data_IF_422960597212
#
_entry.id   IF_422960597212
#
_cell.length_a   1.000
_cell.length_b   1.000
_cell.length_c   1.000
_cell.angle_alpha   90.00
_cell.angle_beta   90.00
_cell.angle_gamma   90.00
#
_symmetry.space_group_name_H-M   'P 1'
#
loop_
_entity.id
_entity.type
_entity.pdbx_description
1 polymer ?
#
# COMPACT_ATOMS: atom_id res chain seq x y z
N UNK A 1 -2.81 24.10 -19.30
CA UNK A 1 -2.89 25.82 -18.65
C UNK A 1 -1.48 25.95 -18.06
N UNK A 2 -0.98 27.07 -17.83
CA UNK A 2 0.10 27.25 -17.30
C UNK A 2 -0.22 27.53 -15.87
N UNK A 3 0.52 26.83 -15.14
CA UNK A 3 0.14 27.02 -13.35
C UNK A 3 1.54 27.88 -12.82
N UNK A 4 0.95 29.23 -11.68
CA UNK A 4 2.01 29.83 -11.40
C UNK A 4 1.61 29.27 -9.67
N UNK A 5 3.22 28.96 -9.21
CA UNK A 5 3.34 28.33 -7.90
C UNK A 5 4.22 29.72 -7.45
N UNK A 6 3.67 30.64 -6.40
CA UNK A 6 4.08 31.57 -5.74
C UNK A 6 4.00 31.92 -4.48
N UNK A 7 4.98 31.63 -3.53
CA UNK A 7 6.15 31.50 -3.69
C UNK A 7 6.41 30.07 -3.42
N UNK A 8 7.47 29.83 -3.87
CA UNK A 8 8.16 28.03 -3.78
C UNK A 8 8.06 27.97 -2.69
N UNK A 9 7.61 27.35 -1.63
CA UNK A 9 8.35 26.77 -0.21
C UNK A 9 9.38 26.51 -0.30
N UNK A 10 10.06 27.07 0.49
CA UNK A 10 11.54 27.09 1.54
C UNK A 10 12.53 27.68 0.33
N UNK A 11 12.33 28.29 -0.56
CA UNK A 11 12.89 29.33 -1.71
C UNK A 11 12.73 30.52 -2.20
N UNK A 12 11.83 31.09 -1.51
CA UNK A 12 11.62 32.45 -1.63
C UNK A 12 11.53 33.17 -2.81
N UNK A 13 11.72 31.89 -4.33
CA UNK A 13 11.30 32.30 -5.78
C UNK A 13 9.86 31.94 -6.29
N UNK A 14 9.71 31.96 -7.51
CA UNK A 14 8.30 31.75 -8.13
C UNK A 14 8.60 30.65 -8.87
N UNK A 15 7.92 29.61 -8.97
CA UNK A 15 7.81 28.56 -10.23
C UNK A 15 7.16 28.49 -11.48
N UNK A 16 7.62 28.59 -12.24
CA UNK A 16 5.93 28.48 -13.03
C UNK A 16 6.13 27.31 -14.16
N UNK A 17 4.62 26.39 -14.04
CA UNK A 17 4.86 24.82 -14.36
C UNK A 17 4.23 25.33 -16.32
N UNK A 18 4.82 24.80 -16.84
CA UNK A 18 4.40 24.66 -18.82
C UNK A 18 4.74 23.36 -19.33
N UNK A 19 3.23 22.79 -19.47
CA UNK A 19 2.93 21.20 -19.43
C UNK A 19 3.34 21.29 -20.64
N UNK A 20 4.09 19.95 -20.82
CA UNK A 20 5.00 19.43 -22.13
C UNK A 20 4.30 19.39 -23.21
N UNK A 21 4.41 19.90 -24.43
CA UNK A 21 3.69 19.42 -25.78
C UNK A 21 3.55 17.72 -26.07
N UNK A 22 4.67 17.28 -25.72
CA UNK A 22 4.50 15.84 -25.53
C UNK A 22 4.85 15.16 -24.19
N UNK A 23 4.09 14.58 -23.66
CA UNK A 23 4.02 13.60 -22.05
C UNK A 23 4.94 12.66 -22.45
N UNK A 24 6.11 12.67 -21.47
CA UNK A 24 6.98 11.19 -21.27
C UNK A 24 6.46 10.11 -20.45
N UNK A 25 6.35 8.89 -21.13
CA UNK A 25 6.08 7.87 -19.97
C UNK A 25 7.31 7.47 -19.23
N UNK A 26 7.16 7.20 -18.35
CA UNK A 26 7.95 7.09 -17.00
C UNK A 26 7.77 5.60 -16.89
N UNK A 27 8.49 4.46 -17.29
CA UNK A 27 8.37 2.86 -16.92
C UNK A 27 8.19 2.84 -15.75
N UNK A 28 7.67 2.02 -15.15
CA UNK A 28 7.80 1.29 -13.77
C UNK A 28 9.08 0.67 -13.53
N UNK A 29 9.75 -0.03 -14.64
CA UNK A 29 10.86 -0.30 -14.61
C UNK A 29 11.98 0.51 -14.31
N UNK A 30 12.34 1.38 -15.13
CA UNK A 30 13.14 2.46 -14.72
C UNK A 30 13.19 2.99 -13.36
N UNK A 31 12.23 3.25 -12.65
CA UNK A 31 11.88 3.52 -10.96
C UNK A 31 11.79 2.49 -9.98
N UNK A 32 11.96 1.55 -10.20
CA UNK A 32 12.30 0.11 -9.64
C UNK A 32 13.63 -0.11 -9.45
N UNK A 33 14.25 0.16 -10.94
CA UNK A 33 15.70 0.23 -11.00
C UNK A 33 16.64 1.11 -10.35
N UNK A 34 16.20 2.03 -10.09
CA UNK A 34 16.50 3.51 -9.14
C UNK A 34 17.57 3.32 -8.43
N UNK A 35 18.50 3.68 -7.71
CA UNK A 35 19.56 3.37 -6.80
C UNK A 35 18.25 3.88 -5.41
N UNK A 36 17.90 5.05 -5.55
CA UNK A 36 16.89 5.78 -4.62
C UNK A 36 15.79 4.49 -3.97
N UNK A 37 15.24 3.73 -4.86
CA UNK A 37 14.52 2.85 -4.84
C UNK A 37 14.82 1.34 -4.23
N UNK A 38 15.98 1.07 -4.70
CA UNK A 38 16.48 -0.27 -4.40
C UNK A 38 17.43 0.17 -2.97
N UNK A 39 17.94 0.92 -2.33
CA UNK A 39 18.85 1.29 -1.15
C UNK A 39 18.03 1.92 -0.14
N UNK A 40 16.21 1.63 -0.81
CA UNK A 40 15.51 2.14 0.17
C UNK A 40 15.60 1.72 1.75
N UNK A 41 15.98 1.99 2.67
CA UNK A 41 15.41 1.55 3.45
C UNK A 41 14.33 1.34 5.10
N UNK A 42 13.26 1.93 3.94
CA UNK A 42 11.30 2.60 4.56
C UNK A 42 10.79 1.15 4.23
N UNK A 43 10.04 1.19 5.57
CA UNK A 43 9.34 -0.29 6.23
C UNK A 43 8.44 -0.72 4.66
N UNK A 44 8.00 0.01 3.95
CA UNK A 44 6.93 0.03 3.34
C UNK A 44 6.97 1.13 1.86
N UNK A 45 8.22 0.99 1.06
CA UNK A 45 8.35 1.75 -0.27
C UNK A 45 7.50 1.45 -0.88
N UNK A 46 7.19 2.57 -1.62
CA UNK A 46 6.31 2.69 -2.93
C UNK A 46 7.17 3.83 -3.69
N UNK A 47 7.04 3.23 -5.26
CA UNK A 47 7.56 3.92 -5.96
C UNK A 47 6.80 4.41 -7.05
N UNK A 48 6.15 6.03 -7.04
CA UNK A 48 4.92 6.71 -7.70
C UNK A 48 5.60 7.28 -8.95
N UNK A 49 6.54 7.27 -9.66
CA UNK A 49 7.24 8.13 -10.73
C UNK A 49 8.49 8.50 -10.85
N UNK A 50 8.44 9.78 -11.08
CA UNK A 50 9.06 10.81 -11.35
C UNK A 50 8.76 12.08 -11.36
N UNK A 51 9.45 13.12 -10.50
CA UNK A 51 9.34 14.37 -10.23
C UNK A 51 9.58 15.07 -11.55
N UNK A 52 8.95 16.54 -11.29
CA UNK A 52 9.27 17.48 -12.19
C UNK A 52 10.91 17.62 -12.88
N UNK A 53 12.15 17.49 -11.95
CA UNK A 53 13.26 17.16 -11.81
C UNK A 53 14.01 16.17 -12.06
N UNK A 54 13.16 15.28 -12.76
CA UNK A 54 13.13 13.91 -13.42
C UNK A 54 13.93 12.55 -12.18
N UNK A 55 13.79 13.24 -11.13
CA UNK A 55 13.92 12.26 -9.88
C UNK A 55 13.18 11.19 -9.45
N UNK A 56 13.21 10.29 -9.02
CA UNK A 56 12.71 9.14 -8.71
C UNK A 56 12.14 9.39 -7.41
N UNK A 57 10.35 9.21 -7.14
CA UNK A 57 10.17 9.58 -5.81
C UNK A 57 9.34 8.41 -5.48
N UNK A 58 9.57 8.23 -4.09
CA UNK A 58 9.90 7.07 -3.40
C UNK A 58 9.13 7.76 -1.94
N UNK A 59 8.26 6.88 -1.65
CA UNK A 59 7.33 7.45 -0.39
C UNK A 59 7.35 5.98 0.80
N UNK A 60 7.05 6.35 2.14
CA UNK A 60 7.21 4.81 3.14
C UNK A 60 5.70 4.85 3.29
N UNK A 61 4.51 3.94 2.73
CA UNK A 61 3.52 3.64 2.90
C UNK A 61 3.01 3.41 4.23
N UNK A 62 3.98 2.89 5.11
CA UNK A 62 3.83 2.58 6.44
C UNK A 62 3.96 4.12 7.41
N UNK A 63 4.69 5.10 7.26
CA UNK A 63 3.98 6.73 7.65
C UNK A 63 2.78 7.30 7.03
N UNK A 64 2.42 7.10 6.21
CA UNK A 64 1.12 7.40 5.58
C UNK A 64 -0.21 6.32 5.54
N UNK A 65 -0.45 6.34 7.43
CA UNK A 65 -1.41 5.22 7.64
C UNK A 65 -2.48 4.46 6.44
N UNK A 66 -2.76 5.91 5.69
CA UNK A 66 -3.65 5.48 5.36
C UNK A 66 -3.60 6.21 3.53
N UNK A 67 -3.65 5.87 2.02
CA UNK A 67 -3.13 6.77 1.09
C UNK A 67 -5.01 6.39 0.41
N UNK A 68 -5.04 7.85 0.12
CA UNK A 68 -6.41 8.18 -1.06
C UNK A 68 -5.80 8.32 -2.57
N UNK A 69 -6.23 7.86 -3.56
CA UNK A 69 -5.83 7.88 -4.82
C UNK A 69 -7.31 8.11 -5.52
N UNK A 70 -6.99 9.22 -6.26
CA UNK A 70 -8.36 9.21 -6.70
C UNK A 70 -7.87 9.92 -8.39
N UNK A 71 -9.28 9.98 -9.64
CA UNK A 71 -9.01 10.25 -10.74
C UNK A 71 -10.16 10.23 -11.66
N UNK A 72 -10.27 10.89 -12.31
CA UNK A 72 -11.04 10.48 -13.38
C UNK A 72 -11.16 9.34 -14.02
N UNK A 73 -11.87 9.12 -14.94
CA UNK A 73 -11.94 7.82 -15.95
C UNK A 73 -10.18 8.12 -17.23
N UNK A 74 -9.39 7.12 -17.12
CA UNK A 74 -8.25 7.34 -17.90
C UNK A 74 -7.14 8.82 -17.39
N UNK A 75 -7.27 8.90 -16.20
CA UNK A 75 -6.18 9.57 -15.51
C UNK A 75 -5.38 8.83 -14.67
N UNK A 76 -5.14 7.72 -14.95
CA UNK A 76 -4.17 6.82 -13.88
C UNK A 76 -4.36 6.40 -12.62
N UNK A 77 -5.77 6.56 -12.33
CA UNK A 77 -5.84 6.10 -10.80
C UNK A 77 -5.17 4.41 -10.71
N UNK A 78 -5.60 3.65 -11.71
CA UNK A 78 -5.50 1.90 -11.67
C UNK A 78 -4.30 2.31 -12.23
N UNK A 79 -3.48 2.44 -12.86
CA UNK A 79 -1.47 2.77 -13.09
C UNK A 79 -0.93 3.31 -11.67
N UNK A 80 -1.71 3.87 -11.15
CA UNK A 80 -1.27 4.49 -9.50
C UNK A 80 -1.06 3.39 -8.68
N UNK A 81 -2.50 2.35 -8.54
CA UNK A 81 -2.85 1.31 -7.76
C UNK A 81 -1.34 0.24 -8.30
N UNK A 82 -1.36 0.44 -9.34
CA UNK A 82 -0.48 -1.39 -9.83
C UNK A 82 0.83 -0.46 -9.56
N UNK A 83 1.29 0.59 -9.49
CA UNK A 83 2.47 1.07 -9.08
C UNK A 83 2.73 0.91 -7.77
N UNK A 84 1.61 1.30 -6.67
CA UNK A 84 1.72 0.86 -5.22
C UNK A 84 2.10 -0.57 -5.13
N UNK A 85 1.18 -1.47 -5.45
CA UNK A 85 1.26 -3.07 -5.21
C UNK A 85 2.55 -3.52 -6.01
N UNK A 86 2.99 -2.71 -7.20
CA UNK A 86 4.12 -3.87 -7.83
C UNK A 86 5.53 -3.28 -7.15
N UNK A 87 5.41 -1.92 -6.55
CA UNK A 87 6.29 -1.69 -5.54
C UNK A 87 6.77 -2.64 -4.32
N UNK A 88 5.48 -2.88 -4.05
CA UNK A 88 5.19 -3.29 -2.56
C UNK A 88 5.98 -4.92 -3.03
N UNK A 89 5.74 -5.49 -4.02
CA UNK A 89 6.15 -6.73 -4.51
C UNK A 89 7.54 -6.89 -4.85
N UNK A 90 8.36 -6.10 -5.54
CA UNK A 90 9.54 -6.21 -5.52
C UNK A 90 10.36 -5.65 -4.52
N UNK A 91 9.58 -5.19 -3.45
CA UNK A 91 10.37 -4.52 -2.59
C UNK A 91 10.52 -5.71 -0.92
N UNK A 92 9.26 -5.89 -0.97
CA UNK A 92 9.18 -6.62 -0.01
C UNK A 92 8.83 -8.48 0.14
N UNK A 93 9.38 -9.49 1.05
CA UNK A 93 9.15 -11.02 1.17
C UNK A 93 7.91 -11.26 1.39
N UNK A 94 7.14 -12.50 1.03
CA UNK A 94 5.36 -12.44 1.31
C UNK A 94 5.43 -12.92 2.59
N UNK A 95 6.23 -13.10 3.29
CA UNK A 95 6.25 -12.71 5.31
C UNK A 95 6.30 -11.99 5.76
N UNK A 96 6.70 -10.37 5.17
CA UNK A 96 6.92 -9.43 5.63
C UNK A 96 6.07 -8.47 5.50
N UNK A 97 4.95 -8.80 4.04
CA UNK A 97 3.59 -8.37 4.11
C UNK A 97 2.47 -8.99 3.19
N UNK A 98 1.56 -9.03 3.41
CA UNK A 98 0.34 -9.51 3.03
C UNK A 98 -0.84 -8.55 2.52
N UNK A 99 -1.62 -8.50 1.43
CA UNK A 99 -2.24 -8.12 0.50
C UNK A 99 -4.09 -8.12 0.78
N UNK A 100 -4.62 -7.84 1.41
CA UNK A 100 -6.60 -8.00 1.29
C UNK A 100 -6.88 -6.88 0.08
N UNK A 101 -7.48 -7.55 -0.96
CA UNK A 101 -8.12 -6.47 -2.20
C UNK A 101 -9.17 -6.92 -2.68
N UNK A 102 -9.81 -6.15 -2.36
CA UNK A 102 -11.35 -5.55 -2.65
C UNK A 102 -11.27 -4.83 -4.04
N UNK A 103 -12.02 -5.58 -5.06
CA UNK A 103 -12.19 -5.31 -6.10
C UNK A 103 -13.48 -5.71 -6.48
N UNK A 104 -14.78 -4.60 -6.18
CA UNK A 104 -16.39 -5.00 -6.37
C UNK A 104 -16.43 -4.89 -8.15
N UNK A 105 -15.61 -4.42 -8.78
CA UNK A 105 -16.02 -4.52 -10.30
C UNK A 105 -15.20 -5.52 -11.31
N UNK A 106 -14.27 -6.56 -10.22
CA UNK A 106 -13.73 -7.48 -10.78
C UNK A 106 -12.25 -7.07 -12.22
N UNK A 107 -12.00 -6.06 -12.37
CA UNK A 107 -11.55 -5.45 -13.11
C UNK A 107 -9.72 -5.08 -13.22
N UNK A 108 -9.69 -4.34 -11.95
CA UNK A 108 -8.61 -3.46 -11.78
C UNK A 108 -7.43 -4.29 -10.83
N UNK A 109 -7.63 -5.61 -10.26
CA UNK A 109 -7.33 -6.06 -9.19
C UNK A 109 -7.19 -7.32 -9.30
N UNK A 110 -8.06 -8.11 -10.54
CA UNK A 110 -7.98 -9.49 -11.17
C UNK A 110 -6.65 -10.33 -11.54
N UNK A 111 -5.55 -8.91 -12.33
CA UNK A 111 -4.26 -9.74 -12.40
C UNK A 111 -3.29 -10.56 -11.00
N UNK A 112 -3.73 -9.89 -10.42
CA UNK A 112 -3.33 -10.33 -8.85
C UNK A 112 -3.25 -11.39 -8.53
N UNK A 113 -4.68 -12.18 -8.34
CA UNK A 113 -4.79 -13.31 -8.08
C UNK A 113 -3.90 -14.76 -8.65
N UNK A 114 -2.76 -14.23 -9.45
CA UNK A 114 -1.49 -14.77 -9.40
C UNK A 114 -0.65 -15.04 -8.37
N UNK A 115 -0.68 -14.10 -7.38
CA UNK A 115 0.56 -14.20 -6.43
C UNK A 115 -0.70 -14.28 -5.18
N UNK A 116 -1.71 -15.08 -5.10
CA UNK A 116 -2.56 -15.69 -4.62
C UNK A 116 -2.21 -16.43 -3.07
N UNK A 117 -1.26 -17.23 -3.47
CA UNK A 117 -0.79 -18.43 -2.64
C UNK A 117 0.05 -18.18 -1.86
N UNK A 118 1.10 -16.72 -2.11
CA UNK A 118 2.20 -16.16 -1.17
C UNK A 118 1.69 -14.84 -0.53
N UNK A 119 0.99 -14.15 -1.32
CA UNK A 119 1.01 -12.80 -0.95
C UNK A 119 -0.53 -12.28 -0.48
N UNK A 120 -1.42 -12.53 -0.45
CA UNK A 120 -3.08 -12.50 -0.69
C UNK A 120 -3.22 -13.09 1.04
N UNK A 121 -3.80 -12.31 1.86
CA UNK A 121 -4.66 -12.62 2.95
C UNK A 121 -6.22 -12.81 2.67
N UNK A 122 -6.44 -14.09 3.11
CA UNK A 122 -8.09 -13.92 3.11
C UNK A 122 -9.11 -14.50 4.03
N UNK A 123 -10.11 -13.95 3.84
CA UNK A 123 -10.92 -15.30 5.42
C UNK A 123 -10.59 -16.86 4.73
N UNK A 124 -10.55 -17.86 6.03
CA UNK A 124 -10.92 -19.21 5.82
C UNK A 124 -11.84 -19.90 4.96
N UNK A 125 -12.66 -19.37 5.10
CA UNK A 125 -14.04 -19.87 3.62
C UNK A 125 -14.17 -19.05 2.82
N UNK A 126 -13.14 -18.23 2.33
CA UNK A 126 -13.49 -17.66 0.88
C UNK A 126 -13.07 -18.32 -0.17
N UNK A 127 -13.67 -18.59 -0.94
CA UNK A 127 -13.29 -19.26 -2.00
C UNK A 127 -12.02 -18.19 -2.95
N UNK A 128 -12.51 -16.81 -3.19
CA UNK A 128 -11.51 -16.42 -3.82
C UNK A 128 -10.80 -15.29 -3.15
N UNK A 129 -9.81 -14.92 -3.32
CA UNK A 129 -8.78 -14.24 -2.44
C UNK A 129 -8.85 -12.33 -2.59
N UNK A 130 -9.62 -12.31 -3.83
CA UNK A 130 -9.84 -11.19 -3.96
C UNK A 130 -11.49 -10.92 -3.80
N UNK A 131 -11.47 -10.04 -3.00
CA UNK A 131 -13.35 -9.74 -2.51
C UNK A 131 -14.01 -9.04 -3.33
N UNK A 132 -14.93 -9.67 -4.26
CA UNK A 132 -15.84 -8.90 -4.42
C UNK A 132 -17.48 -8.67 -4.38
N UNK A 133 -17.85 -9.73 -3.15
CA UNK A 133 -19.27 -9.20 -2.80
C UNK A 133 -19.02 -8.42 -1.31
N UNK A 134 -19.62 -7.42 -1.78
CA UNK A 134 -19.96 -6.56 -0.02
C UNK A 134 -20.27 -7.21 0.79
N UNK A 135 -20.98 -7.94 1.14
CA UNK A 135 -21.01 -8.54 2.30
C UNK A 135 -19.70 -9.29 2.80
N UNK A 136 -18.86 -9.89 2.13
CA UNK A 136 -17.50 -10.65 2.26
C UNK A 136 -16.67 -9.13 2.74
N UNK A 137 -16.83 -8.24 2.23
CA UNK A 137 -16.06 -7.26 2.23
C UNK A 137 -16.29 -6.77 3.63
N UNK A 138 -17.65 -6.60 3.93
CA UNK A 138 -17.74 -6.07 5.55
C UNK A 138 -17.55 -7.34 6.47
N UNK A 139 -17.35 -8.31 6.58
CA UNK A 139 -16.62 -9.62 7.07
C UNK A 139 -15.06 -9.45 7.58
N UNK A 140 -15.04 -8.71 6.51
CA UNK A 140 -13.14 -8.66 6.01
C UNK A 140 -12.81 -7.98 6.89
N UNK A 141 -13.33 -6.64 6.95
CA UNK A 141 -12.88 -5.77 7.59
C UNK A 141 -13.36 -5.93 8.87
N UNK A 142 -14.03 -6.49 9.46
CA UNK A 142 -14.63 -6.66 10.94
C UNK A 142 -13.30 -7.94 11.17
N UNK A 143 -13.24 -8.88 10.39
CA UNK A 143 -11.80 -9.57 10.64
C UNK A 143 -10.00 -8.87 10.52
N UNK A 144 -10.33 -7.59 10.00
CA UNK A 144 -9.09 -6.53 10.10
C UNK A 144 -9.46 -5.84 11.15
N UNK A 145 -10.22 -5.38 12.01
CA UNK A 145 -10.40 -4.82 13.01
C UNK A 145 -9.86 -5.70 14.44
N UNK A 146 -10.65 -7.34 14.55
CA UNK A 146 -9.96 -8.43 15.03
C UNK A 146 -8.63 -8.80 15.33
N UNK A 147 -8.12 -8.42 14.07
CA UNK A 147 -6.55 -9.02 13.94
C UNK A 147 -5.99 -7.73 14.74
N UNK A 148 -6.39 -6.47 14.20
CA UNK A 148 -5.64 -5.15 15.03
C UNK A 148 -5.41 -5.70 16.41
N UNK A 149 -6.43 -5.61 16.90
CA UNK A 149 -7.18 -5.46 18.45
C UNK A 149 -6.30 -7.03 18.92
N UNK A 150 -5.81 -8.02 18.33
CA UNK A 150 -4.94 -9.34 18.48
C UNK A 150 -3.48 -8.71 18.47
N UNK A 151 -3.34 -7.81 17.41
CA UNK A 151 -2.33 -7.33 17.60
C UNK A 151 -1.42 -6.13 18.39
N UNK A 152 -2.67 -5.40 18.81
CA UNK A 152 -2.47 -4.52 20.03
C UNK A 152 -2.07 -5.20 21.05
N UNK A 153 -2.66 -6.85 21.54
CA UNK A 153 -2.29 -7.39 22.69
C UNK A 153 -1.07 -7.63 22.66
N UNK A 154 -0.59 -8.19 21.67
CA UNK A 154 0.85 -9.02 21.34
C UNK A 154 1.70 -7.71 21.59
N UNK A 155 1.85 -6.65 20.84
CA UNK A 155 2.35 -5.11 21.47
C UNK A 155 2.66 -5.08 22.54
N UNK A 156 1.51 -4.76 22.97
CA UNK A 156 1.06 -4.45 24.81
C UNK A 156 2.03 -5.68 25.80
N UNK A 157 2.16 -7.13 24.97
CA UNK A 157 2.45 -8.27 26.36
C UNK A 157 4.14 -7.98 25.45
N UNK A 158 4.85 -7.65 24.71
CA UNK A 158 5.86 -7.12 24.29
C UNK A 158 6.46 -6.11 24.62
N UNK A 159 5.53 -5.02 25.35
CA UNK A 159 6.09 -3.96 25.76
C UNK A 159 6.89 -3.17 24.83
N UNK A 160 6.35 -3.08 23.71
CA UNK A 160 6.68 -1.88 22.40
C UNK A 160 5.63 -1.42 22.05
N UNK A 161 5.78 -0.27 20.67
CA UNK A 161 4.94 0.45 20.94
C UNK A 161 4.44 0.27 19.08
N UNK A 162 5.31 -0.11 18.27
CA UNK A 162 4.83 -0.24 16.76
C UNK A 162 5.41 -1.71 16.29
N UNK A 163 4.69 -2.44 15.17
CA UNK A 163 4.92 -3.50 14.62
C UNK A 163 6.67 -3.47 14.40
N UNK A 164 7.62 -2.77 13.82
CA UNK A 164 8.95 -2.42 13.82
C UNK A 164 9.28 -2.76 14.98
N UNK A 165 9.27 -2.04 16.34
CA UNK A 165 9.69 -2.51 16.74
C UNK A 165 9.64 -3.92 17.60
N UNK A 166 8.37 -4.62 17.32
CA UNK A 166 8.08 -5.79 17.77
C UNK A 166 8.43 -7.21 16.99
N UNK A 167 8.97 -7.04 15.69
CA UNK A 167 9.52 -7.42 14.74
C UNK A 167 11.45 -7.37 14.94
N UNK A 168 11.43 -5.94 15.26
CA UNK A 168 12.82 -6.37 15.88
C UNK A 168 13.34 -7.44 16.96
N UNK A 169 12.42 -7.37 17.88
CA UNK A 169 12.72 -7.73 19.27
C UNK A 169 12.29 -9.45 19.15
N UNK A 170 11.39 -9.65 17.89
CA UNK A 170 11.34 -11.08 17.57
C UNK A 170 11.91 -11.94 16.72
N UNK A 171 12.78 -11.38 16.00
CA UNK A 171 13.96 -11.56 15.03
C UNK A 171 15.26 -11.53 15.73
N UNK A 172 15.13 -10.95 17.60
CA UNK A 172 16.16 -10.77 18.13
C UNK A 172 16.37 -12.18 19.01
N UNK A 173 14.87 -13.15 18.84
CA UNK A 173 14.52 -14.03 19.98
C UNK A 173 14.61 -13.65 20.87
N UNK A 174 13.95 -12.78 21.62
CA UNK A 174 13.38 -11.88 22.59
C UNK A 174 12.36 -12.13 22.96
N UNK A 175 11.43 -12.89 22.09
CA UNK A 175 9.90 -12.51 22.65
C UNK A 175 9.19 -14.15 22.41
N UNK A 176 9.12 -14.79 23.05
CA UNK A 176 8.36 -16.74 23.04
C UNK A 176 7.51 -16.60 22.25
N UNK A 177 7.82 -18.05 20.96
CA UNK A 177 6.29 -18.33 20.27
C UNK A 177 5.46 -18.80 21.44
N UNK A 178 5.68 -19.94 22.43
CA UNK A 178 4.59 -20.33 22.76
C UNK A 178 3.83 -19.51 23.76
N UNK A 179 4.25 -18.35 24.23
CA UNK A 179 3.21 -17.21 24.31
C UNK A 179 2.27 -16.96 23.60
N UNK A 180 2.40 -17.39 21.92
CA UNK A 180 1.91 -16.52 21.25
C UNK A 180 2.10 -15.74 20.07
N UNK A 181 3.59 -15.02 20.11
CA UNK A 181 4.65 -14.37 19.63
C UNK A 181 4.73 -14.87 18.40
N UNK A 182 4.43 -14.17 17.44
CA UNK A 182 4.90 -14.83 15.90
C UNK A 182 5.50 -13.60 15.20
N UNK A 183 6.23 -13.99 14.27
CA UNK A 183 5.96 -12.65 13.29
C UNK A 183 5.05 -11.87 12.67
N UNK A 184 5.10 -10.24 12.54
CA UNK A 184 4.00 -9.98 12.02
C UNK A 184 4.36 -8.95 10.40
N UNK A 185 3.52 -9.80 9.54
CA UNK A 185 3.23 -9.49 8.32
C UNK A 185 2.77 -7.88 8.51
N UNK A 186 3.06 -6.26 7.39
CA UNK A 186 2.35 -5.61 7.40
C UNK A 186 1.16 -6.35 6.60
N UNK A 187 0.05 -6.01 7.17
CA UNK A 187 -1.60 -5.96 6.45
C UNK A 187 -1.84 -4.43 5.54
N UNK A 188 -1.71 -4.72 4.22
CA UNK A 188 -2.24 -3.40 3.23
C UNK A 188 -3.55 -4.06 2.96
N UNK A 189 -4.89 -3.00 3.09
CA UNK A 189 -6.03 -3.34 2.77
C UNK A 189 -5.88 -2.39 1.46
N UNK A 190 -6.46 -2.75 0.09
CA UNK A 190 -6.45 -2.09 -0.91
C UNK A 190 -8.02 -2.35 -1.58
N UNK A 191 -8.59 -0.97 -1.56
CA UNK A 191 -9.97 -0.68 -2.26
C UNK A 191 -9.78 -0.37 -3.77
N UNK A 192 -10.20 -0.91 -4.52
CA UNK A 192 -10.11 -0.37 -6.39
C UNK A 192 -11.25 0.98 -6.06
N UNK A 193 -12.73 0.83 -5.47
CA UNK A 193 -13.98 1.64 -5.32
C UNK A 193 -14.34 1.97 -4.23
N UNK A 194 -13.61 2.84 -3.57
CA UNK A 194 -14.03 3.00 -1.94
C UNK A 194 -15.99 3.49 -2.01
N UNK A 195 -16.11 4.14 -3.29
CA UNK A 195 -17.56 4.96 -3.18
C UNK A 195 -18.41 4.18 -3.41
N UNK A 196 -18.45 2.73 -3.82
CA UNK A 196 -19.35 1.96 -4.47
C UNK A 196 -19.54 1.03 -2.78
N UNK A 197 -18.80 1.11 -2.09
CA UNK A 197 -18.46 0.83 -0.92
C UNK A 197 -19.43 1.10 0.22
N UNK A 198 -19.28 2.34 0.25
CA UNK A 198 -19.76 3.82 0.91
C UNK A 198 -21.63 3.74 0.54
N UNK A 199 -21.94 3.59 -0.63
CA UNK A 199 -23.16 3.42 -0.98
C UNK A 199 -23.95 2.73 -0.85
N UNK A 200 -23.34 0.98 -0.76
CA UNK A 200 -23.84 0.12 -0.36
C UNK A 200 -23.80 -0.16 1.41
N UNK A 201 -22.97 -0.12 2.05
CA UNK A 201 -23.41 -0.04 3.43
C UNK A 201 -23.47 0.76 3.82
N UNK A 202 -24.51 1.70 3.75
CA UNK A 202 -25.04 2.91 4.20
C UNK A 202 -27.24 2.86 3.91
N UNK A 203 -27.13 1.26 3.40
CA UNK A 203 -28.65 1.01 3.37
C UNK A 203 -28.63 -0.17 4.39
#
# INVERSE_FOLDING_TARGET
GIRIIAPIPGKGTIGIEVPNKKATIVSMHSVIASKKFQESTMELPIALGKTISNETFVVDLAKMPHLLMAGATGQGKSVGLNAVLTSLLYKKHPAEVKFVLVDPKKVELTLFNKIERHYLAKLPDAEEAIITDTTKVVHTLNSLCTEMDNRYDLLKNAMVRNIKEYNAKFKARKLNPNDGHQFLPYIVLVIDEFADLIMTAGK
#
